data_IF_361630064601
#
_entry.id   IF_361630064601
#
_cell.length_a   1.000
_cell.length_b   1.000
_cell.length_c   1.000
_cell.angle_alpha   90.00
_cell.angle_beta   90.00
_cell.angle_gamma   90.00
#
_symmetry.space_group_name_H-M   'P 1'
#
loop_
_entity.id
_entity.type
_entity.pdbx_description
1 polymer ?
#
# COMPACT_ATOMS: atom_id res chain seq x y z
N UNK A 1 83.61 -30.88 26.88
CA UNK A 1 82.76 -29.48 26.68
C UNK A 1 81.49 -30.04 25.80
N UNK A 2 80.55 -29.22 26.58
CA UNK A 2 79.21 -29.48 25.61
C UNK A 2 78.60 -28.05 25.55
N UNK A 3 78.16 -27.28 24.44
CA UNK A 3 77.54 -26.31 24.81
C UNK A 3 75.97 -26.81 23.96
N UNK A 4 75.23 -26.33 24.98
CA UNK A 4 73.73 -26.67 24.51
C UNK A 4 73.09 -24.85 24.53
N UNK A 5 72.59 -24.91 22.95
CA UNK A 5 71.80 -24.22 22.37
C UNK A 5 70.51 -23.99 22.74
N UNK A 6 69.74 -23.43 23.55
CA UNK A 6 68.60 -22.80 23.54
C UNK A 6 68.14 -22.25 22.19
N UNK A 7 67.23 -23.31 21.56
CA UNK A 7 66.49 -22.28 20.49
C UNK A 7 64.90 -21.61 20.93
N UNK A 8 64.84 -20.21 20.79
CA UNK A 8 63.29 -19.72 21.11
C UNK A 8 62.41 -20.30 20.33
N UNK A 9 61.56 -20.89 21.21
CA UNK A 9 59.89 -21.10 20.73
C UNK A 9 58.93 -20.05 20.98
N UNK A 10 59.17 -18.56 20.31
CA UNK A 10 58.07 -17.66 21.29
C UNK A 10 57.17 -16.65 19.56
N UNK A 11 57.26 -17.94 18.07
CA UNK A 11 56.72 -16.98 17.48
C UNK A 11 54.87 -17.48 16.83
N UNK A 12 54.99 -18.88 17.53
CA UNK A 12 52.96 -19.03 16.91
C UNK A 12 52.28 -18.49 17.70
N UNK A 13 52.62 -17.52 18.92
CA UNK A 13 51.25 -17.76 19.90
C UNK A 13 50.96 -15.95 19.56
N UNK A 14 51.63 -15.31 19.35
CA UNK A 14 51.43 -14.12 18.76
C UNK A 14 50.37 -13.95 17.44
N UNK A 15 50.95 -14.63 16.32
CA UNK A 15 50.00 -14.87 15.15
C UNK A 15 48.53 -15.44 15.78
N UNK A 16 48.50 -16.37 16.27
CA UNK A 16 47.27 -16.46 16.63
C UNK A 16 46.15 -15.55 17.46
N UNK A 17 46.90 -14.74 18.46
CA UNK A 17 45.70 -14.04 18.93
C UNK A 17 45.60 -12.55 18.12
N UNK A 18 46.62 -12.60 17.03
CA UNK A 18 45.82 -10.77 16.01
C UNK A 18 44.92 -11.68 15.08
N UNK A 19 44.86 -13.12 14.84
CA UNK A 19 43.42 -13.69 14.13
C UNK A 19 42.65 -13.89 14.82
N UNK A 20 42.38 -13.72 16.09
CA UNK A 20 41.09 -13.87 17.22
C UNK A 20 40.52 -13.05 17.46
N UNK A 21 41.53 -11.88 17.31
CA UNK A 21 40.95 -10.11 17.42
C UNK A 21 40.41 -9.38 16.15
N UNK A 22 40.34 -9.96 15.09
CA UNK A 22 40.06 -9.61 13.89
C UNK A 22 38.52 -10.23 12.94
N UNK A 23 37.72 -11.22 13.77
CA UNK A 23 36.88 -12.16 14.19
C UNK A 23 35.79 -11.20 14.73
N UNK A 24 35.94 -10.15 15.44
CA UNK A 24 34.74 -9.47 16.31
C UNK A 24 34.55 -8.14 16.09
N UNK A 25 34.68 -7.68 14.66
CA UNK A 25 34.36 -6.33 14.47
C UNK A 25 33.28 -6.45 13.05
N UNK A 26 32.66 -7.26 12.89
CA UNK A 26 31.41 -7.51 11.87
C UNK A 26 30.79 -6.70 12.76
N UNK A 27 30.48 -5.27 12.40
CA UNK A 27 29.73 -4.28 13.08
C UNK A 27 28.15 -4.80 12.48
N UNK A 28 27.53 -5.65 12.69
CA UNK A 28 26.12 -5.50 11.59
C UNK A 28 25.93 -4.44 11.10
N UNK A 29 26.46 -3.91 10.06
CA UNK A 29 25.47 -2.55 9.13
C UNK A 29 24.20 -2.42 9.55
N UNK A 30 23.70 -1.08 10.04
CA UNK A 30 22.63 -0.87 10.59
C UNK A 30 21.66 -1.33 9.39
N UNK A 31 20.53 -1.91 10.33
CA UNK A 31 19.58 -2.70 8.91
C UNK A 31 18.70 -1.06 8.29
N UNK A 32 18.65 -1.25 7.16
CA UNK A 32 18.52 -0.28 6.37
C UNK A 32 16.37 -0.07 6.80
N UNK A 33 16.25 0.89 7.06
CA UNK A 33 14.95 1.71 7.05
C UNK A 33 14.05 0.64 6.66
N UNK A 34 12.73 0.31 7.13
CA UNK A 34 11.69 0.01 5.90
C UNK A 34 11.36 0.60 5.16
N UNK A 35 10.39 0.42 4.29
CA UNK A 35 9.78 1.51 3.29
C UNK A 35 8.34 0.77 3.52
N UNK A 36 7.28 1.58 4.08
CA UNK A 36 5.98 1.74 3.26
C UNK A 36 5.69 1.94 2.06
N UNK A 37 5.38 0.82 0.82
CA UNK A 37 4.93 1.74 -0.48
C UNK A 37 3.48 1.69 -0.39
N UNK A 38 2.98 3.12 -0.96
CA UNK A 38 1.29 2.87 -0.82
C UNK A 38 1.24 2.72 -2.74
N UNK A 39 -0.01 1.96 -3.00
CA UNK A 39 -0.37 1.66 -4.18
C UNK A 39 -1.68 2.20 -4.26
N UNK A 40 -2.33 2.42 -5.33
CA UNK A 40 -3.81 2.39 -5.29
C UNK A 40 -4.01 3.73 -6.66
N UNK A 41 -5.21 4.26 -6.55
CA UNK A 41 -5.87 4.73 -7.67
C UNK A 41 -5.79 6.33 -6.90
N UNK A 42 -6.74 7.16 -7.61
CA UNK A 42 -6.74 8.71 -7.43
C UNK A 42 -6.87 9.37 -5.90
N UNK A 43 -8.11 8.05 -5.41
CA UNK A 43 -8.02 8.83 -3.96
C UNK A 43 -6.94 8.47 -3.16
N UNK A 44 -5.84 7.61 -3.33
CA UNK A 44 -4.22 7.60 -2.55
C UNK A 44 -3.48 8.63 -3.33
N UNK A 45 -3.81 8.99 -4.46
CA UNK A 45 -2.82 10.07 -4.86
C UNK A 45 -3.59 10.42 -6.28
N UNK A 46 -4.06 11.82 -6.31
CA UNK A 46 -4.60 12.50 -7.02
C UNK A 46 -3.61 13.35 -8.12
N UNK A 47 -3.46 13.11 -8.94
CA UNK A 47 -2.85 14.07 -10.06
C UNK A 47 -1.79 13.04 -10.13
N UNK A 48 -0.56 14.13 -10.34
CA UNK A 48 0.76 14.41 -9.59
C UNK A 48 1.23 13.88 -8.21
N UNK A 49 0.37 14.33 -7.26
CA UNK A 49 0.28 14.43 -5.90
C UNK A 49 0.84 15.73 -5.39
N UNK A 50 0.36 16.74 -6.57
CA UNK A 50 0.26 18.45 -6.05
C UNK A 50 -0.56 19.35 -5.82
N UNK A 51 -1.35 18.71 -5.88
CA UNK A 51 -2.96 19.32 -5.54
C UNK A 51 -3.48 20.09 -6.79
N UNK A 52 -3.45 19.19 -7.85
CA UNK A 52 -3.71 19.89 -9.34
C UNK A 52 -5.02 20.06 -9.29
N UNK A 53 -6.02 20.78 -9.31
CA UNK A 53 -7.22 21.23 -9.32
C UNK A 53 -7.92 21.35 -8.62
N UNK A 54 -7.13 21.73 -7.04
CA UNK A 54 -7.46 21.91 -5.44
C UNK A 54 -7.90 20.05 -4.78
N UNK A 55 -7.16 19.13 -5.89
CA UNK A 55 -7.35 17.73 -5.58
C UNK A 55 -6.24 17.09 -5.21
N UNK A 56 -6.61 16.10 -3.57
CA UNK A 56 -5.86 15.30 -2.90
C UNK A 56 -6.04 14.51 -2.95
N UNK A 57 -4.89 13.20 -3.16
CA UNK A 57 -4.82 11.25 -2.26
C UNK A 57 -4.83 11.67 -0.82
N UNK A 58 -5.46 11.15 0.25
CA UNK A 58 -5.09 10.55 0.93
C UNK A 58 -3.49 10.14 1.53
N UNK A 59 -2.89 9.58 0.34
CA UNK A 59 -1.52 9.15 0.47
C UNK A 59 -0.46 9.84 0.61
N UNK A 60 -0.81 11.18 0.41
CA UNK A 60 0.08 12.71 0.34
C UNK A 60 0.07 13.11 1.60
N UNK A 61 -0.46 13.14 2.73
CA UNK A 61 -0.86 13.45 4.12
C UNK A 61 -0.40 12.06 5.34
N UNK A 62 -0.71 11.08 4.84
CA UNK A 62 -0.14 10.06 5.52
C UNK A 62 1.38 9.87 6.16
N UNK A 63 2.30 10.51 6.15
CA UNK A 63 3.72 10.73 6.11
C UNK A 63 3.18 11.62 7.26
N UNK A 64 2.06 12.07 7.84
CA UNK A 64 2.73 13.07 8.65
C UNK A 64 2.41 12.44 9.96
N UNK A 65 1.53 11.04 10.16
CA UNK A 65 1.37 10.50 11.32
C UNK A 65 2.32 9.62 11.65
N UNK A 66 3.57 9.28 10.93
CA UNK A 66 4.46 8.61 11.11
C UNK A 66 6.08 9.20 11.59
N UNK A 67 6.56 8.27 12.31
CA UNK A 67 8.24 8.77 12.59
C UNK A 67 9.14 8.72 11.16
N UNK A 68 9.49 9.83 10.19
CA UNK A 68 9.95 9.49 9.01
C UNK A 68 11.58 8.85 9.19
N UNK A 69 12.10 9.12 10.59
CA UNK A 69 13.30 9.26 11.16
C UNK A 69 13.44 7.48 10.70
N UNK A 70 12.71 6.71 10.84
CA UNK A 70 12.64 5.61 11.15
C UNK A 70 11.91 4.59 10.15
N UNK A 71 10.95 5.26 9.50
CA UNK A 71 10.04 4.55 8.60
C UNK A 71 10.22 5.66 6.98
N UNK A 72 10.45 4.99 5.77
CA UNK A 72 10.44 5.81 5.00
C UNK A 72 9.19 5.29 4.11
N UNK A 73 8.55 6.50 3.73
CA UNK A 73 7.34 5.99 2.96
C UNK A 73 7.12 6.69 1.25
N UNK A 74 6.88 5.86 0.49
CA UNK A 74 6.76 5.88 -0.84
C UNK A 74 5.65 5.50 -1.67
N UNK A 75 4.69 6.91 -2.11
CA UNK A 75 3.32 7.03 -2.73
C UNK A 75 3.25 6.72 -4.13
N UNK A 76 3.66 5.56 -4.39
CA UNK A 76 3.68 5.25 -5.87
C UNK A 76 1.75 5.09 -6.52
N UNK A 77 0.83 4.98 -6.12
CA UNK A 77 -0.24 4.83 -6.24
C UNK A 77 -0.51 6.11 -7.64
N UNK A 78 -1.61 5.58 -8.70
CA UNK A 78 -1.76 6.68 -9.78
C UNK A 78 -2.93 6.97 -10.31
N UNK A 79 -3.45 7.98 -10.49
CA UNK A 79 -4.70 8.16 -10.56
C UNK A 79 -5.25 7.92 -11.48
N UNK A 80 -6.68 7.85 -11.94
CA UNK A 80 -7.29 6.76 -13.09
C UNK A 80 -6.94 4.86 -12.78
N UNK A 81 -6.29 4.77 -12.04
CA UNK A 81 -5.93 3.27 -12.11
C UNK A 81 -6.62 2.27 -11.74
N UNK A 82 -6.96 1.14 -12.14
CA UNK A 82 -7.60 -0.23 -11.59
C UNK A 82 -6.74 -0.80 -11.00
N UNK A 83 -6.61 -2.07 -10.04
CA UNK A 83 -6.03 -3.48 -10.04
C UNK A 83 -5.96 -3.94 -11.36
N UNK A 84 -6.32 -4.30 -12.16
CA UNK A 84 -5.77 -4.43 -13.43
C UNK A 84 -4.85 -3.21 -14.26
N UNK A 85 -5.64 -2.09 -14.35
CA UNK A 85 -4.66 -1.12 -14.95
C UNK A 85 -3.08 -0.99 -14.06
N UNK A 86 -3.43 -1.08 -12.86
CA UNK A 86 -1.71 -0.85 -12.12
C UNK A 86 -0.98 -2.07 -12.69
N UNK A 87 -1.50 -2.99 -12.88
CA UNK A 87 -0.35 -4.52 -13.32
C UNK A 87 -0.21 -4.51 -14.94
N UNK A 88 -1.36 -4.07 -15.77
CA UNK A 88 -0.95 -4.05 -17.20
C UNK A 88 -0.37 -2.80 -17.34
N UNK A 89 -0.35 -1.82 -16.76
CA UNK A 89 0.88 -0.53 -17.17
C UNK A 89 2.44 -0.73 -16.81
N UNK A 90 2.60 -1.52 -15.97
CA UNK A 90 3.61 -1.96 -15.57
C UNK A 90 3.86 -1.30 -14.02
N UNK A 91 3.21 -0.40 -13.47
CA UNK A 91 3.05 0.34 -12.39
C UNK A 91 3.63 -0.51 -11.11
N UNK A 92 2.78 -1.75 -10.94
CA UNK A 92 3.49 -2.74 -10.11
C UNK A 92 4.47 -3.10 -9.98
N UNK A 93 5.13 -3.75 -11.27
CA UNK A 93 6.27 -4.52 -11.02
C UNK A 93 7.51 -2.97 -10.99
N UNK A 94 7.31 -1.84 -11.32
CA UNK A 94 8.40 -0.83 -10.57
C UNK A 94 8.47 -1.08 -8.99
N UNK A 95 7.34 -1.07 -8.89
CA UNK A 95 6.95 -1.52 -7.00
C UNK A 95 7.67 -2.45 -6.36
N UNK A 96 7.30 -3.61 -6.92
CA UNK A 96 7.97 -4.89 -6.60
C UNK A 96 9.17 -4.78 -6.64
N UNK A 97 10.00 -4.19 -7.46
CA UNK A 97 11.49 -4.56 -7.69
C UNK A 97 12.08 -3.56 -6.49
N UNK A 98 11.45 -2.76 -5.94
CA UNK A 98 12.07 -2.03 -5.06
C UNK A 98 12.08 -2.72 -3.48
N UNK A 99 11.31 -3.87 -3.30
CA UNK A 99 10.60 -4.66 -1.81
C UNK A 99 11.70 -5.01 -1.76
N UNK A 100 12.06 -4.84 -0.21
CA UNK A 100 12.91 -6.14 0.27
C UNK A 100 12.34 -6.33 1.87
N UNK A 101 12.56 -7.66 2.90
CA UNK A 101 12.10 -8.10 3.54
C UNK A 101 11.95 -6.86 4.87
N UNK A 102 11.04 -7.11 5.33
CA UNK A 102 10.49 -6.08 6.73
C UNK A 102 9.59 -4.74 5.98
N UNK A 103 10.09 -4.78 4.41
CA UNK A 103 9.03 -3.58 3.71
C UNK A 103 7.41 -3.52 3.72
N UNK A 104 7.20 -2.84 3.60
CA UNK A 104 5.32 -2.72 4.53
C UNK A 104 4.82 -2.24 2.69
N UNK A 105 3.58 -3.27 2.24
CA UNK A 105 2.85 -2.50 0.92
C UNK A 105 1.58 -2.28 1.73
N UNK A 106 0.90 -1.05 1.58
CA UNK A 106 -0.63 -0.85 1.70
C UNK A 106 -1.06 -0.42 0.40
N UNK A 107 -2.30 -0.98 -0.02
CA UNK A 107 -3.03 -1.03 -1.01
C UNK A 107 -4.72 -0.29 -1.00
N UNK A 108 -4.96 0.58 -1.38
CA UNK A 108 -6.72 0.62 -1.98
C UNK A 108 -7.04 1.38 -3.13
N UNK A 109 -7.73 0.23 -3.90
CA UNK A 109 -7.77 -0.01 -5.36
C UNK A 109 -9.76 -0.11 -5.02
N UNK A 110 -10.31 0.11 -6.06
CA UNK A 110 -11.92 0.05 -6.38
C UNK A 110 -12.80 0.95 -7.07
N UNK A 111 -12.68 1.74 -7.18
CA UNK A 111 -13.28 3.60 -7.59
C UNK A 111 -13.17 3.16 -8.85
N UNK A 112 -12.14 2.45 -9.81
CA UNK A 112 -12.08 2.51 -11.16
C UNK A 112 -12.14 0.98 -11.82
N UNK A 113 -12.22 0.08 -11.10
CA UNK A 113 -12.57 -1.15 -11.24
C UNK A 113 -13.99 -1.78 -11.49
N UNK A 114 -14.80 -0.96 -11.65
CA UNK A 114 -16.18 -0.78 -11.55
C UNK A 114 -16.82 -0.75 -13.12
N UNK A 115 -15.90 0.11 -13.62
CA UNK A 115 -15.19 0.06 -15.02
C UNK A 115 -16.27 -1.18 -16.16
N UNK A 116 -16.93 -0.92 -17.37
CA UNK A 116 -17.10 -1.94 -18.15
C UNK A 116 -15.85 -2.80 -18.75
N UNK A 117 -16.01 -4.13 -18.51
CA UNK A 117 -14.44 -4.98 -18.64
C UNK A 117 -14.13 -4.59 -20.41
N UNK A 118 -14.71 -3.97 -21.49
CA UNK A 118 -14.65 -3.62 -22.52
C UNK A 118 -14.27 -2.15 -22.49
N UNK A 119 -14.08 -1.25 -21.73
CA UNK A 119 -13.70 0.40 -21.79
C UNK A 119 -12.70 0.49 -22.97
N UNK A 120 -13.20 1.22 -23.83
CA UNK A 120 -12.99 1.41 -24.90
C UNK A 120 -11.28 2.98 -24.68
N UNK A 121 -12.20 3.38 -23.75
CA UNK A 121 -11.23 5.09 -22.99
C UNK A 121 -9.67 4.44 -22.16
N UNK A 122 -10.01 3.77 -21.40
CA UNK A 122 -9.12 3.26 -20.58
C UNK A 122 -8.63 1.88 -19.92
N UNK A 123 -9.57 1.15 -20.31
CA UNK A 123 -9.23 -0.53 -20.02
C UNK A 123 -9.14 -0.86 -19.04
N UNK A 124 -10.06 -0.26 -17.55
CA UNK A 124 -10.16 -0.11 -16.64
C UNK A 124 -11.00 -1.23 -15.51
N UNK A 125 -12.03 -2.23 -16.37
CA UNK A 125 -12.76 -2.82 -15.69
C UNK A 125 -12.46 -4.39 -15.37
N UNK A 126 -12.95 -4.69 -14.48
CA UNK A 126 -12.50 -5.67 -13.40
C UNK A 126 -14.02 -6.56 -13.31
N UNK A 127 -13.60 -7.86 -13.19
CA UNK A 127 -14.67 -9.12 -13.00
C UNK A 127 -15.42 -8.51 -11.66
N UNK A 128 -16.64 -8.17 -11.17
CA UNK A 128 -16.60 -7.60 -10.02
C UNK A 128 -17.04 -9.33 -9.38
N UNK A 129 -16.15 -9.25 -8.46
CA UNK A 129 -16.39 -10.64 -7.43
C UNK A 129 -14.80 -10.64 -7.13
N UNK A 130 -14.56 -11.64 -5.82
CA UNK A 130 -13.16 -11.99 -5.64
C UNK A 130 -13.10 -13.89 -5.62
N UNK A 131 -13.56 -14.29 -6.63
CA UNK A 131 -13.48 -15.57 -7.26
C UNK A 131 -12.22 -15.46 -7.85
N UNK A 132 -11.82 -16.91 -8.78
CA UNK A 132 -10.66 -16.95 -9.42
C UNK A 132 -11.08 -16.55 -10.97
N UNK A 133 -12.26 -16.08 -11.19
CA UNK A 133 -12.80 -15.97 -12.75
C UNK A 133 -12.37 -15.33 -13.51
N UNK A 134 -12.02 -15.59 -14.55
CA UNK A 134 -11.40 -14.96 -15.86
C UNK A 134 -12.16 -14.36 -16.93
N UNK A 135 -12.03 -13.73 -17.59
CA UNK A 135 -12.24 -13.54 -19.26
C UNK A 135 -11.67 -12.73 -20.14
N UNK A 136 -11.64 -13.87 -21.47
CA UNK A 136 -10.73 -12.95 -21.95
C UNK A 136 -11.65 -11.73 -22.95
N UNK A 137 -11.01 -10.39 -23.33
CA UNK A 137 -11.67 -9.18 -23.29
C UNK A 137 -10.50 -8.83 -24.86
N UNK A 138 -11.27 -7.99 -26.15
CA UNK A 138 -9.92 -7.44 -26.70
C UNK A 138 -10.35 -5.85 -25.79
N UNK A 139 -8.66 -5.38 -25.45
CA UNK A 139 -7.97 -4.45 -25.56
C UNK A 139 -7.98 -3.44 -26.44
N UNK A 140 -9.06 -2.42 -26.71
CA UNK A 140 -9.14 -1.02 -27.20
C UNK A 140 -7.80 -0.19 -27.50
N UNK A 141 -6.99 -0.10 -26.35
CA UNK A 141 -6.10 0.74 -26.17
C UNK A 141 -4.66 -0.22 -26.62
N UNK A 142 -4.58 -1.09 -26.18
CA UNK A 142 -3.38 -2.01 -26.64
C UNK A 142 -3.38 -2.68 -28.24
N UNK A 143 -4.77 -2.85 -28.51
CA UNK A 143 -5.37 -3.39 -29.90
C UNK A 143 -4.81 -5.16 -29.47
N UNK A 144 -4.91 -5.65 -28.65
CA UNK A 144 -4.60 -6.60 -28.38
C UNK A 144 -5.96 -7.84 -27.69
N UNK A 145 -5.73 -8.73 -27.44
CA UNK A 145 -6.55 -9.67 -26.49
C UNK A 145 -5.98 -9.64 -25.09
N UNK A 146 -6.24 -9.44 -24.18
CA UNK A 146 -6.49 -9.88 -22.85
C UNK A 146 -7.44 -10.55 -21.68
N UNK A 147 -6.66 -11.43 -21.25
CA UNK A 147 -7.57 -12.22 -20.03
C UNK A 147 -7.36 -10.99 -18.94
N UNK A 148 -8.67 -11.19 -18.57
CA UNK A 148 -9.18 -10.30 -17.44
C UNK A 148 -9.91 -10.92 -16.19
N UNK A 149 -8.78 -10.63 -14.89
CA UNK A 149 -9.33 -11.33 -13.92
C UNK A 149 -10.71 -10.43 -13.07
N UNK A 150 -10.62 -10.87 -11.87
CA UNK A 150 -11.78 -10.58 -10.91
C UNK A 150 -10.21 -9.47 -10.01
N UNK A 151 -11.24 -8.69 -9.56
CA UNK A 151 -11.02 -7.68 -8.69
C UNK A 151 -10.04 -8.44 -7.22
N UNK A 152 -10.57 -9.14 -6.94
CA UNK A 152 -10.24 -9.88 -5.68
C UNK A 152 -9.14 -10.85 -6.28
N UNK A 153 -8.78 -11.24 -6.83
CA UNK A 153 -7.97 -12.05 -7.59
C UNK A 153 -6.48 -10.80 -7.97
N UNK A 154 -6.87 -9.72 -8.54
CA UNK A 154 -5.81 -8.92 -8.72
C UNK A 154 -5.15 -8.54 -7.22
N UNK A 155 -6.03 -8.09 -6.27
CA UNK A 155 -5.78 -8.01 -4.97
C UNK A 155 -4.51 -8.98 -3.96
N UNK A 156 -4.93 -10.03 -4.27
CA UNK A 156 -4.30 -11.47 -4.24
C UNK A 156 -3.07 -11.60 -4.79
N UNK A 157 -3.28 -11.15 -5.86
CA UNK A 157 -1.84 -11.73 -6.70
C UNK A 157 -0.30 -10.59 -5.92
N UNK A 158 -0.95 -9.49 -6.15
CA UNK A 158 -0.08 -8.29 -5.11
C UNK A 158 0.38 -8.62 -4.12
N UNK A 159 -0.43 -9.21 -3.10
CA UNK A 159 -0.31 -10.08 -1.89
C UNK A 159 0.53 -11.17 -1.73
N UNK A 160 0.40 -11.92 -2.99
CA UNK A 160 1.69 -13.05 -2.61
C UNK A 160 2.77 -12.44 -3.15
N UNK A 161 2.82 -11.94 -4.10
CA UNK A 161 4.07 -11.09 -5.48
C UNK A 161 4.81 -10.17 -3.75
N UNK A 162 4.44 -9.24 -2.83
CA UNK A 162 4.93 -8.49 -2.53
C UNK A 162 5.30 -9.89 -0.62
N UNK A 163 4.40 -10.36 -0.61
CA UNK A 163 4.85 -11.19 0.54
C UNK A 163 6.20 -12.26 -0.11
N UNK A 164 6.40 -12.50 -1.08
CA UNK A 164 7.05 -13.13 -1.25
C UNK A 164 8.36 -12.40 -1.80
N UNK A 165 8.57 -11.38 -1.48
CA UNK A 165 9.33 -10.45 -1.32
C UNK A 165 10.16 -9.86 0.44
N UNK A 166 9.05 -10.78 0.95
CA UNK A 166 9.30 -10.57 2.38
C UNK A 166 8.41 -9.38 3.27
N UNK A 167 7.74 -9.09 2.35
CA UNK A 167 6.97 -7.69 3.00
C UNK A 167 5.22 -8.07 3.75
N UNK A 168 5.59 -7.27 4.48
CA UNK A 168 4.05 -7.43 5.01
C UNK A 168 3.03 -6.39 4.69
N UNK A 169 1.59 -7.18 4.35
CA UNK A 169 0.63 -6.53 3.20
C UNK A 169 -0.50 -5.83 3.82
N UNK A 170 -1.19 -4.99 3.45
CA UNK A 170 -2.43 -4.39 4.07
C UNK A 170 -3.36 -3.86 3.05
N UNK A 171 -4.33 -4.76 2.86
CA UNK A 171 -5.27 -4.51 1.90
C UNK A 171 -6.49 -3.01 2.67
N UNK A 172 -6.53 -2.03 1.88
CA UNK A 172 -7.58 -1.06 2.55
C UNK A 172 -9.44 -1.45 1.58
N UNK A 173 -10.18 -0.95 2.32
CA UNK A 173 -11.06 -0.76 1.12
C UNK A 173 -11.45 0.39 0.73
N UNK A 174 -11.74 0.59 -0.49
CA UNK A 174 -12.29 1.87 -0.89
C UNK A 174 -12.60 2.96 -0.09
N UNK A 175 -12.55 4.04 -0.13
CA UNK A 175 -12.89 5.42 0.77
C UNK A 175 -14.21 5.80 0.24
N UNK A 176 -15.41 5.96 1.10
CA UNK A 176 -16.64 6.46 0.68
C UNK A 176 -16.61 7.71 -0.36
N UNK A 177 -17.13 7.66 -1.18
CA UNK A 177 -17.58 8.87 -2.14
C UNK A 177 -18.67 9.90 -1.36
N UNK A 178 -18.55 11.32 -1.70
CA UNK A 178 -19.65 11.81 -1.17
C UNK A 178 -20.94 12.10 -1.31
N UNK A 179 -21.08 10.75 -1.49
CA UNK A 179 -22.74 10.23 -2.07
C UNK A 179 -23.82 9.69 -1.23
N UNK A 180 -25.01 10.30 -0.70
CA UNK A 180 -25.64 10.05 0.80
C UNK A 180 -26.93 9.97 0.21
N UNK A 181 -27.71 9.18 1.51
CA UNK A 181 -28.89 8.68 1.18
C UNK A 181 -29.68 8.39 3.00
N UNK A 182 -30.67 9.35 3.23
CA UNK A 182 -31.52 9.37 4.15
C UNK A 182 -30.62 9.79 5.12
N UNK A 183 -29.67 10.83 5.03
CA UNK A 183 -28.64 11.36 6.43
C UNK A 183 -27.31 10.74 6.30
N UNK A 184 -26.87 9.76 5.45
CA UNK A 184 -25.90 8.56 5.84
C UNK A 184 -25.11 8.52 4.30
N UNK A 185 -23.64 8.77 4.70
CA UNK A 185 -23.03 8.58 3.12
C UNK A 185 -22.80 6.83 2.99
N UNK A 186 -22.79 6.86 1.51
CA UNK A 186 -23.37 5.13 1.23
C UNK A 186 -22.06 4.94 1.26
N UNK A 187 -22.22 3.49 2.17
CA UNK A 187 -21.01 2.21 1.90
C UNK A 187 -21.30 1.74 1.62
N UNK A 188 -19.43 0.49 1.05
CA UNK A 188 -20.02 -0.39 0.39
C UNK A 188 -19.62 -1.99 0.88
N UNK A 189 -20.81 -2.05 1.47
CA UNK A 189 -20.42 -3.53 2.30
C UNK A 189 -20.77 -5.10 1.61
N UNK A 190 -21.28 -4.77 0.51
CA UNK A 190 -21.70 -5.93 -0.21
C UNK A 190 -21.02 -6.09 -1.67
N UNK A 191 -19.90 -5.05 -1.98
CA UNK A 191 -19.30 -5.12 -3.44
C UNK A 191 -17.24 -4.89 -2.71
N UNK A 192 -17.38 -3.90 -3.37
CA UNK A 192 -15.91 -4.10 -3.32
C UNK A 192 -15.07 -3.61 -1.68
N UNK A 193 -15.42 -3.52 -0.51
CA UNK A 193 -15.40 -3.37 0.41
C UNK A 193 -15.15 -4.70 0.98
N UNK A 194 -16.43 -5.71 0.75
CA UNK A 194 -16.24 -6.86 0.68
C UNK A 194 -15.52 -7.69 0.23
N UNK A 195 -15.51 -7.30 -0.93
CA UNK A 195 -14.63 -8.52 -1.81
C UNK A 195 -12.63 -8.08 -1.47
N UNK A 196 -12.52 -6.74 -1.15
CA UNK A 196 -11.18 -6.47 -0.34
C UNK A 196 -11.18 -6.93 1.58
N UNK A 197 -12.04 -7.40 1.85
CA UNK A 197 -12.27 -8.05 3.35
C UNK A 197 -11.79 -9.11 2.82
N UNK A 198 -12.78 -9.99 2.03
CA UNK A 198 -12.08 -11.39 1.43
C UNK A 198 -11.28 -11.86 0.76
N UNK A 199 -10.35 -10.84 -0.24
CA UNK A 199 -9.22 -11.06 -0.03
C UNK A 199 -7.76 -10.97 0.79
N UNK A 200 -7.80 -10.17 1.53
CA UNK A 200 -6.92 -9.80 2.59
C UNK A 200 -7.30 -11.25 3.56
N UNK A 201 -8.48 -11.66 3.94
CA UNK A 201 -8.97 -13.09 4.34
C UNK A 201 -7.82 -14.07 3.88
N UNK A 202 -7.97 -14.37 2.47
CA UNK A 202 -7.45 -15.27 1.34
C UNK A 202 -6.04 -15.42 1.17
N UNK A 203 -5.48 -14.47 0.95
CA UNK A 203 -4.09 -14.12 1.24
C UNK A 203 -3.04 -13.78 2.77
N UNK A 204 -4.28 -13.88 3.57
CA UNK A 204 -3.42 -13.64 4.69
C UNK A 204 -2.67 -12.31 4.75
N UNK A 205 -3.31 -11.01 4.44
CA UNK A 205 -2.90 -9.46 4.53
C UNK A 205 -3.59 -9.36 5.30
N UNK A 206 -3.11 -8.06 6.30
CA UNK A 206 -4.33 -7.03 7.12
C UNK A 206 -5.00 -6.65 6.13
N UNK A 207 -6.32 -6.38 7.05
CA UNK A 207 -7.15 -5.46 6.66
C UNK A 207 -7.87 -4.49 7.21
N UNK A 208 -8.19 -3.12 6.62
CA UNK A 208 -8.63 -2.08 7.10
C UNK A 208 -9.60 -1.94 6.84
N UNK A 209 -10.87 -1.46 7.42
CA UNK A 209 -11.83 -0.94 6.86
C UNK A 209 -12.10 0.57 6.98
N UNK A 210 -11.39 0.98 6.13
CA UNK A 210 -11.21 2.65 5.85
C UNK A 210 -12.49 2.79 5.23
N UNK A 211 -13.56 2.38 4.55
CA UNK A 211 -14.75 3.08 4.36
C UNK A 211 -15.35 3.14 5.13
N UNK A 212 -15.61 2.44 6.40
CA UNK A 212 -16.29 2.49 7.42
C UNK A 212 -16.00 3.19 8.72
N UNK A 213 -14.21 3.46 8.83
CA UNK A 213 -13.64 4.34 9.38
C UNK A 213 -14.35 5.69 9.15
N UNK A 214 -13.86 6.45 7.30
CA UNK A 214 -14.46 7.10 7.55
C UNK A 214 -16.15 8.26 6.99
N UNK A 215 -17.00 6.77 6.69
CA UNK A 215 -17.62 6.97 6.72
C UNK A 215 -18.47 7.53 7.76
N UNK A 216 -18.36 6.89 8.60
CA UNK A 216 -18.41 7.51 10.34
C UNK A 216 -17.95 8.58 10.78
N UNK A 217 -16.80 9.22 10.45
CA UNK A 217 -16.78 10.69 10.25
C UNK A 217 -17.32 11.47 9.86
N UNK A 218 -17.78 11.32 8.55
CA UNK A 218 -18.23 11.69 7.48
C UNK A 218 -20.24 11.84 8.30
N UNK A 219 -20.79 10.74 8.64
CA UNK A 219 -21.83 10.78 8.92
C UNK A 219 -22.01 12.10 10.44
N UNK A 220 -20.46 11.67 11.15
CA UNK A 220 -20.89 12.54 12.48
C UNK A 220 -20.84 13.96 11.98
N UNK A 221 -19.82 14.35 10.72
CA UNK A 221 -19.91 15.53 10.50
C UNK A 221 -21.49 16.09 9.92
N UNK A 222 -22.12 15.05 9.53
CA UNK A 222 -22.98 15.44 8.01
C UNK A 222 -23.04 15.96 6.81
N UNK A 223 -24.25 15.60 6.22
CA UNK A 223 -23.61 15.87 4.94
C UNK A 223 -23.56 17.08 4.56
N UNK A 224 -23.82 18.56 4.80
CA UNK A 224 -23.88 19.94 4.72
C UNK A 224 -22.15 20.12 4.63
N UNK A 225 -21.58 20.06 6.46
CA UNK A 225 -20.20 19.94 6.55
C UNK A 225 -19.39 19.20 5.42
N UNK A 226 -19.99 18.02 5.58
CA UNK A 226 -18.94 17.12 4.20
C UNK A 226 -18.54 17.62 2.68
N UNK A 227 -19.64 17.81 2.33
CA UNK A 227 -19.84 18.69 1.03
C UNK A 227 -19.28 20.21 0.75
N UNK A 228 -19.02 20.71 2.11
CA UNK A 228 -18.47 22.45 1.98
C UNK A 228 -17.23 21.93 2.32
N UNK A 229 -16.56 21.31 2.98
CA UNK A 229 -15.42 21.00 3.83
C UNK A 229 -14.79 20.38 3.37
N UNK A 230 -15.15 19.06 2.71
CA UNK A 230 -13.89 17.90 2.29
C UNK A 230 -13.83 17.69 0.69
N UNK A 231 -14.97 18.78 -0.36
CA UNK A 231 -15.12 17.73 -1.62
C UNK A 231 -15.50 19.45 -2.39
N UNK A 232 -15.05 19.37 -3.32
CA UNK A 232 -15.48 20.89 -4.46
C UNK A 232 -16.92 20.50 -4.70
N UNK A 233 -17.33 21.47 -5.36
CA UNK A 233 -18.82 21.57 -6.06
C UNK A 233 -19.10 20.23 -7.28
N UNK A 234 -18.18 19.86 -7.69
CA UNK A 234 -18.02 19.44 -8.96
C UNK A 234 -17.67 17.62 -8.62
N UNK A 235 -16.83 17.90 -7.95
CA UNK A 235 -16.27 16.14 -7.92
C UNK A 235 -17.23 15.48 -6.58
N UNK A 236 -17.65 14.79 -6.18
CA UNK A 236 -18.32 13.92 -5.37
C UNK A 236 -17.26 12.59 -4.80
N UNK A 237 -16.48 12.43 -5.75
CA UNK A 237 -15.32 11.53 -5.60
C UNK A 237 -13.73 11.65 -4.63
N UNK A 238 -13.42 12.56 -5.34
CA UNK A 238 -11.68 13.05 -4.79
C UNK A 238 -11.84 14.18 -4.01
N UNK A 239 -11.42 14.07 -2.93
CA UNK A 239 -11.17 15.03 -1.61
C UNK A 239 -10.20 16.35 -2.15
N UNK A 240 -10.38 17.36 -1.16
CA UNK A 240 -9.56 18.78 -1.38
C UNK A 240 -8.82 18.34 0.15
N UNK A 241 -8.32 19.14 0.28
CA UNK A 241 -6.90 18.87 1.43
C UNK A 241 -7.48 18.33 2.47
N UNK A 242 -8.53 19.51 3.08
CA UNK A 242 -9.06 19.00 4.51
C UNK A 242 -9.38 17.13 4.36
N UNK A 243 -10.14 17.23 3.26
CA UNK A 243 -10.98 15.48 3.14
C UNK A 243 -9.81 14.64 2.73
N UNK A 244 -8.88 14.79 2.13
CA UNK A 244 -7.41 14.01 2.07
C UNK A 244 -6.69 13.92 3.62
N UNK A 245 -6.49 15.21 4.23
CA UNK A 245 -6.07 15.23 5.64
C UNK A 245 -6.98 14.19 6.30
N UNK A 246 -8.41 14.00 6.43
CA UNK A 246 -9.11 13.57 7.42
C UNK A 246 -8.71 11.75 6.99
N UNK A 247 -9.01 11.66 5.67
CA UNK A 247 -8.94 10.42 5.62
C UNK A 247 -7.49 9.65 5.46
N UNK A 248 -6.26 10.48 5.75
CA UNK A 248 -4.98 10.12 6.14
C UNK A 248 -5.24 9.89 7.77
N UNK A 249 -6.17 10.54 8.40
CA UNK A 249 -6.01 9.97 9.87
C UNK A 249 -6.74 8.67 9.94
N UNK A 250 -7.70 8.54 9.62
CA UNK A 250 -8.43 7.61 9.75
C UNK A 250 -7.88 6.58 9.01
N UNK A 251 -6.33 6.21 8.04
CA UNK A 251 -5.41 5.40 8.03
C UNK A 251 -4.82 4.72 8.95
N UNK A 252 -4.33 5.95 9.82
CA UNK A 252 -3.56 5.85 10.59
C UNK A 252 -4.22 5.26 12.04
N UNK A 253 -5.57 5.40 12.50
CA UNK A 253 -6.51 4.87 13.05
C UNK A 253 -6.46 3.70 12.54
N UNK A 254 -6.78 3.02 11.86
CA UNK A 254 -6.94 1.58 11.12
C UNK A 254 -5.48 0.78 11.39
N UNK A 255 -4.66 1.54 11.27
CA UNK A 255 -3.13 0.96 10.93
C UNK A 255 -3.01 0.79 12.78
N UNK A 256 -3.59 1.52 13.97
CA UNK A 256 -3.71 2.02 15.29
C UNK A 256 -4.46 0.52 15.89
N UNK A 257 -5.56 0.30 15.13
CA UNK A 257 -6.43 -0.75 15.24
C UNK A 257 -5.87 -2.27 15.23
N UNK A 258 -5.26 -2.43 13.64
CA UNK A 258 -4.92 -3.56 13.11
C UNK A 258 -4.01 -4.47 14.58
N UNK A 259 -4.61 -5.51 14.71
CA UNK A 259 -4.09 -6.56 16.10
C UNK A 259 -2.74 -6.89 14.88
N UNK A 260 -1.44 -6.89 15.53
CA UNK A 260 -0.22 -8.17 15.23
C UNK A 260 -0.01 -7.41 14.13
N UNK A 261 -0.28 -5.70 13.58
CA UNK A 261 0.89 -5.14 12.40
C UNK A 261 1.61 -4.21 13.09
N UNK A 262 3.04 -4.75 12.63
CA UNK A 262 4.23 -4.42 13.33
C UNK A 262 4.21 -2.67 12.85
N UNK A 263 3.24 -2.28 11.64
CA UNK A 263 3.77 -1.19 10.91
C UNK A 263 3.46 0.36 11.96
N UNK A 264 2.41 0.12 12.74
CA UNK A 264 2.07 0.47 13.89
C UNK A 264 3.01 1.20 15.08
N UNK A 265 4.19 0.50 15.58
CA UNK A 265 5.48 1.34 16.27
C UNK A 265 5.80 1.97 15.39
N UNK A 266 6.00 2.69 14.65
CA UNK A 266 6.65 3.89 13.63
C UNK A 266 5.49 5.17 13.39
N UNK A 267 4.41 5.02 14.41
CA UNK A 267 3.33 6.08 14.32
C UNK A 267 4.10 6.93 15.44
N UNK A 268 3.63 7.63 14.99
CA UNK A 268 3.84 9.07 16.05
C UNK A 268 2.81 9.31 17.12
#
# INVERSE_FOLDING_TARGET
>A
MLSLTFRRAAAPLLAALVLLTGLLFIAAAPKPRPTLYLIGDSTVKNGQGRGDGGLWGWGNYLPAAFDTTRLRIENDARGGTSTRTFRSQGLWEKVRVKIHPGDFVMMQFGHNDSSPLTDSTRARGTIKSNSDESQEVFNYLTKQKEVVHSYGWYLRQFVAEAKAQGATVIICSPIPRNDWKEGKVKRNPTDYGRWAAEAARRSGATYIDLNQLIADRYDRAGEAAVRSAYFNTTDHTHTIEAGAKLNAEAVAEGIRQAKGLTLRKYLK
#
